data_IF_327260675330
#
_entry.id   IF_327260675330
#
_cell.length_a   1.000
_cell.length_b   1.000
_cell.length_c   1.000
_cell.angle_alpha   90.00
_cell.angle_beta   90.00
_cell.angle_gamma   90.00
#
_symmetry.space_group_name_H-M   'P 1'
#
loop_
_entity.id
_entity.type
_entity.pdbx_description
1 polymer ?
#
# COMPACT_ATOMS: atom_id res chain seq x y z
N UNK A 1 -28.57 0.52 32.15
CA UNK A 1 -29.17 0.45 30.88
C UNK A 1 -29.64 -1.66 31.11
N UNK A 2 -30.69 -1.79 30.75
CA UNK A 2 -31.26 -3.04 30.47
C UNK A 2 -30.33 -4.45 30.08
N UNK A 3 -30.50 -5.70 29.82
CA UNK A 3 -29.93 -5.94 28.78
C UNK A 3 -30.23 -5.90 27.24
N UNK A 4 -31.78 -5.91 26.87
CA UNK A 4 -32.27 -5.12 25.68
C UNK A 4 -31.06 -4.44 24.85
N UNK A 5 -30.78 -2.91 25.79
CA UNK A 5 -30.55 -1.82 25.39
C UNK A 5 -28.95 -2.22 25.18
N UNK A 6 -28.31 -2.81 26.50
CA UNK A 6 -26.90 -3.40 25.61
C UNK A 6 -26.27 -3.87 24.54
N UNK A 7 -27.59 -5.22 24.64
CA UNK A 7 -27.21 -5.85 22.85
C UNK A 7 -27.53 -4.43 21.71
N UNK A 8 -28.63 -3.91 21.89
CA UNK A 8 -28.20 -2.93 21.13
C UNK A 8 -27.43 -1.76 20.97
N UNK A 9 -27.39 -1.30 22.19
CA UNK A 9 -26.06 -0.55 22.00
C UNK A 9 -24.42 -1.09 21.19
N UNK A 10 -24.44 -2.40 21.95
CA UNK A 10 -23.22 -3.53 21.55
C UNK A 10 -23.05 -3.27 20.03
N UNK A 11 -24.33 -3.44 19.58
CA UNK A 11 -24.81 -4.03 17.87
C UNK A 11 -24.10 -2.70 16.88
N UNK A 12 -24.79 -1.19 17.78
CA UNK A 12 -24.40 -0.06 17.17
C UNK A 12 -23.22 0.49 16.82
N UNK A 13 -22.87 0.52 17.56
CA UNK A 13 -20.95 0.36 18.40
C UNK A 13 -20.06 -0.47 17.31
N UNK A 14 -20.27 -2.05 17.32
CA UNK A 14 -19.73 -2.85 16.27
C UNK A 14 -19.67 -2.20 14.29
N UNK A 15 -20.96 -2.26 14.52
CA UNK A 15 -21.59 -1.73 13.15
C UNK A 15 -21.17 -0.32 12.60
N UNK A 16 -21.00 0.93 13.43
CA UNK A 16 -20.11 2.37 13.40
C UNK A 16 -18.71 1.84 13.64
N UNK A 17 -18.04 0.79 13.56
CA UNK A 17 -16.89 0.15 13.35
C UNK A 17 -16.52 -0.21 12.40
N UNK A 18 -17.26 -1.06 11.52
CA UNK A 18 -17.26 -0.91 10.44
C UNK A 18 -17.43 -0.56 9.58
N UNK A 19 -18.00 0.58 9.54
CA UNK A 19 -18.16 1.98 9.12
C UNK A 19 -16.81 2.95 8.58
N UNK A 20 -16.38 2.85 10.12
CA UNK A 20 -14.46 3.41 10.21
C UNK A 20 -13.57 2.29 9.58
N UNK A 21 -13.92 1.21 9.84
CA UNK A 21 -12.83 0.35 8.95
C UNK A 21 -13.08 1.02 7.69
N UNK A 22 -14.21 0.97 6.89
CA UNK A 22 -14.25 1.58 5.31
C UNK A 22 -13.40 2.64 5.60
N UNK A 23 -14.13 3.84 6.03
CA UNK A 23 -13.22 5.04 5.89
C UNK A 23 -11.45 5.17 6.00
N UNK A 24 -11.29 4.01 7.28
CA UNK A 24 -9.73 4.44 7.40
C UNK A 24 -9.14 3.54 6.22
N UNK A 25 -9.34 2.90 5.62
CA UNK A 25 -9.22 2.16 4.28
C UNK A 25 -9.00 3.31 3.19
N UNK A 26 -9.43 4.35 3.10
CA UNK A 26 -9.37 5.28 2.05
C UNK A 26 -8.57 6.28 2.39
N UNK A 27 -8.57 6.61 3.39
CA UNK A 27 -7.72 7.75 4.42
C UNK A 27 -6.90 7.68 4.29
N UNK A 28 -5.90 8.68 4.20
CA UNK A 28 -4.45 9.25 4.70
C UNK A 28 -4.54 8.67 6.43
N UNK A 29 -3.43 7.93 6.53
CA UNK A 29 -3.12 7.38 8.31
C UNK A 29 -1.86 8.16 8.38
N UNK A 30 -0.83 8.15 8.09
CA UNK A 30 0.14 9.21 8.48
C UNK A 30 0.61 10.42 7.61
N UNK A 31 1.55 11.34 7.75
CA UNK A 31 2.09 11.90 7.03
C UNK A 31 3.29 12.14 7.29
N UNK A 32 4.17 12.60 6.37
CA UNK A 32 5.86 12.61 6.45
C UNK A 32 6.47 13.97 5.50
N UNK A 33 6.68 14.87 6.12
CA UNK A 33 7.46 16.18 5.38
C UNK A 33 8.98 16.23 5.58
N UNK A 34 9.54 16.36 4.49
CA UNK A 34 11.27 17.20 4.34
C UNK A 34 11.89 18.12 4.65
N UNK A 35 11.57 19.09 5.48
CA UNK A 35 12.24 20.64 4.73
C UNK A 35 13.04 20.99 4.88
N UNK A 36 13.62 21.64 4.21
CA UNK A 36 15.52 22.14 4.07
C UNK A 36 15.27 23.37 3.21
N UNK A 37 16.95 24.21 3.22
CA UNK A 37 16.96 25.00 3.21
C UNK A 37 17.47 25.07 1.09
N UNK A 38 17.52 24.33 0.27
CA UNK A 38 17.33 23.68 -0.73
C UNK A 38 15.48 23.49 -1.53
N UNK A 39 14.72 23.28 -0.18
CA UNK A 39 13.13 23.05 -0.94
C UNK A 39 12.69 24.56 -0.52
N UNK A 40 12.65 25.31 -0.78
CA UNK A 40 12.08 26.79 -0.38
C UNK A 40 10.41 27.00 -0.28
N UNK A 41 10.10 27.53 1.32
CA UNK A 41 8.70 27.39 1.12
C UNK A 41 7.89 27.94 0.16
N UNK A 42 8.43 28.93 -0.89
CA UNK A 42 7.63 29.28 -1.69
C UNK A 42 7.19 28.60 -2.88
N UNK A 43 7.80 26.87 -3.14
CA UNK A 43 7.20 25.79 -3.50
C UNK A 43 6.86 24.91 -3.31
N UNK A 44 7.62 24.75 -1.63
CA UNK A 44 7.05 23.43 -0.64
C UNK A 44 6.74 24.35 0.32
N UNK A 45 5.68 24.55 0.73
CA UNK A 45 4.98 25.40 1.58
C UNK A 45 4.65 23.75 3.12
N UNK A 46 4.69 22.88 2.42
CA UNK A 46 4.31 21.75 3.30
C UNK A 46 5.51 20.95 3.44
N UNK A 47 6.44 21.67 2.75
CA UNK A 47 7.98 20.92 2.80
C UNK A 47 7.46 19.72 1.22
N UNK A 48 8.39 18.80 1.55
CA UNK A 48 8.21 17.65 0.16
C UNK A 48 7.83 16.37 1.16
N UNK A 49 6.45 16.55 1.09
CA UNK A 49 5.58 16.08 1.97
C UNK A 49 5.04 14.90 1.11
N UNK A 50 4.83 13.46 2.19
CA UNK A 50 4.22 12.12 1.13
C UNK A 50 3.05 11.51 2.22
N UNK A 51 2.20 10.92 2.32
CA UNK A 51 1.14 10.91 2.80
C UNK A 51 0.72 9.08 3.00
N UNK A 52 1.24 8.35 3.52
CA UNK A 52 0.45 6.96 4.26
C UNK A 52 -0.63 6.81 4.46
N UNK A 53 -1.06 5.34 3.62
CA UNK A 53 -2.71 5.16 3.32
C UNK A 53 -2.04 3.59 3.40
N UNK A 54 -3.24 3.01 3.64
CA UNK A 54 -3.49 1.34 3.77
C UNK A 54 -2.77 0.79 2.96
N UNK A 55 -3.21 1.86 1.71
CA UNK A 55 -3.07 0.68 0.40
C UNK A 55 -1.38 1.35 -0.61
N UNK A 56 -1.23 2.65 -0.34
CA UNK A 56 0.03 2.94 -0.82
C UNK A 56 0.11 3.88 -0.02
N UNK A 57 1.28 4.68 -0.73
CA UNK A 57 2.14 5.76 -0.36
C UNK A 57 1.72 6.91 -1.70
N UNK A 58 1.47 8.40 -1.15
CA UNK A 58 0.73 9.18 -2.29
C UNK A 58 1.29 10.78 -1.85
N UNK A 59 1.27 11.70 -2.87
CA UNK A 59 1.83 12.83 -3.18
C UNK A 59 0.94 13.51 -2.25
N UNK A 60 1.90 14.08 -1.28
CA UNK A 60 1.09 15.23 -0.36
C UNK A 60 1.24 16.90 -0.76
N UNK A 61 1.94 17.18 -1.91
CA UNK A 61 1.85 18.16 -2.34
C UNK A 61 0.91 18.95 -3.03
N UNK A 62 0.68 20.46 -2.99
CA UNK A 62 -0.34 21.05 -3.15
C UNK A 62 -0.07 21.72 -4.20
N UNK A 63 -1.14 22.24 -5.43
CA UNK A 63 -0.62 23.01 -6.54
C UNK A 63 -0.11 24.39 -6.00
N UNK A 64 0.50 24.84 -6.42
CA UNK A 64 1.01 26.22 -6.27
C UNK A 64 0.54 27.33 -6.96
N UNK A 65 -0.11 28.08 -7.07
CA UNK A 65 -0.34 29.72 -7.72
C UNK A 65 0.33 30.64 -7.12
N UNK A 66 1.47 30.95 -8.37
CA UNK A 66 2.09 32.26 -8.37
C UNK A 66 1.82 33.08 -9.34
N UNK A 67 2.11 34.49 -8.89
CA UNK A 67 1.85 35.51 -10.02
C UNK A 67 3.19 35.30 -11.43
N UNK A 68 4.30 34.71 -11.62
CA UNK A 68 5.23 34.70 -12.07
C UNK A 68 4.85 33.19 -13.10
N UNK A 69 4.19 31.96 -12.09
CA UNK A 69 4.40 30.61 -12.54
C UNK A 69 3.04 30.00 -12.31
N UNK A 70 2.12 29.62 -13.10
CA UNK A 70 1.00 29.14 -12.70
C UNK A 70 1.37 27.76 -13.14
N UNK A 71 1.51 26.55 -11.83
CA UNK A 71 1.33 25.22 -12.06
C UNK A 71 0.02 24.56 -12.05
N UNK A 72 -0.36 24.15 -13.02
CA UNK A 72 -1.55 23.44 -13.59
C UNK A 72 -1.20 22.43 -12.59
N UNK A 73 -0.18 21.11 -12.31
CA UNK A 73 -0.51 20.13 -11.83
C UNK A 73 0.96 20.47 -10.51
N UNK A 74 -0.02 19.43 -9.14
CA UNK A 74 1.41 19.55 -7.78
C UNK A 74 2.73 19.06 -8.09
N UNK A 75 3.06 19.66 -7.98
CA UNK A 75 4.64 18.97 -7.69
C UNK A 75 4.67 17.43 -6.65
N UNK A 76 5.55 16.68 -7.73
CA UNK A 76 5.20 15.08 -7.47
C UNK A 76 6.24 15.10 -5.80
N UNK A 77 5.91 15.05 -4.66
CA UNK A 77 6.91 14.73 -3.72
C UNK A 77 6.97 13.63 -3.51
N UNK A 78 6.56 12.51 -3.87
CA UNK A 78 6.91 11.22 -3.82
C UNK A 78 8.24 11.10 -4.76
N UNK A 79 8.16 11.98 -5.92
CA UNK A 79 9.69 11.62 -6.49
C UNK A 79 10.41 12.36 -6.00
N UNK A 80 10.44 13.84 -5.34
CA UNK A 80 11.50 14.56 -4.32
C UNK A 80 12.08 13.51 -3.16
N UNK A 81 11.01 12.64 -2.40
CA UNK A 81 11.69 11.86 -1.31
C UNK A 81 12.53 10.80 -1.76
N UNK A 82 12.10 10.33 -2.95
CA UNK A 82 13.27 8.60 -3.61
C UNK A 82 14.00 9.80 -4.09
N UNK A 83 14.23 10.62 -4.55
CA UNK A 83 15.73 11.30 -4.78
C UNK A 83 16.39 11.67 -4.05
N UNK A 84 15.91 12.32 -2.94
CA UNK A 84 16.54 12.50 -1.54
C UNK A 84 17.23 11.36 -0.94
N UNK A 85 16.12 10.27 -0.86
CA UNK A 85 16.72 8.82 -0.48
C UNK A 85 17.74 8.19 -0.88
N UNK A 86 17.68 8.30 -2.64
CA UNK A 86 18.55 7.72 -3.21
C UNK A 86 20.11 8.48 -2.90
N UNK A 87 19.97 9.98 -2.72
CA UNK A 87 21.48 10.55 -2.36
C UNK A 87 21.78 9.54 -1.03
N UNK A 88 20.94 9.27 -0.12
CA UNK A 88 21.82 9.32 1.40
C UNK A 88 21.64 7.46 1.13
N UNK A 89 21.30 7.18 0.07
CA UNK A 89 21.46 5.42 0.00
C UNK A 89 20.34 4.92 0.59
N UNK A 90 19.40 5.02 1.04
CA UNK A 90 18.00 4.89 1.32
C UNK A 90 17.11 4.29 -0.25
N UNK A 91 16.69 3.26 0.27
CA UNK A 91 15.57 2.75 -1.20
C UNK A 91 14.12 3.77 -1.57
N UNK A 92 13.91 3.42 -2.29
CA UNK A 92 12.27 3.96 -3.21
C UNK A 92 11.45 4.25 -2.13
N UNK A 93 10.65 4.51 -1.42
CA UNK A 93 9.37 4.70 -0.59
C UNK A 93 8.50 3.42 -0.76
N UNK A 94 8.20 3.00 -2.49
CA UNK A 94 7.64 2.03 -2.86
C UNK A 94 7.88 0.79 -2.62
N UNK A 95 9.17 0.85 -2.15
CA UNK A 95 9.80 -0.89 -1.47
C UNK A 95 9.77 -1.04 -0.65
N UNK A 96 9.01 -0.20 0.71
CA UNK A 96 7.99 -0.55 2.02
C UNK A 96 6.86 -1.19 2.34
N UNK A 97 6.93 -1.81 2.93
CA UNK A 97 5.08 -2.59 3.14
C UNK A 97 4.71 -3.35 1.84
N UNK A 98 5.76 -3.71 1.09
CA UNK A 98 5.25 -4.15 -0.10
C UNK A 98 4.17 -5.69 -0.33
N UNK A 99 4.26 -6.35 1.16
CA UNK A 99 3.44 -7.49 0.93
C UNK A 99 2.17 -6.93 1.71
N UNK A 100 2.57 -5.95 2.81
CA UNK A 100 1.60 -5.13 3.53
C UNK A 100 0.39 -4.84 2.46
N UNK A 101 0.82 -3.72 1.59
CA UNK A 101 -0.27 -3.03 0.65
C UNK A 101 -0.89 -4.19 0.18
N UNK A 102 -0.40 -4.88 -1.02
CA UNK A 102 -0.93 -6.06 -1.20
C UNK A 102 -1.86 -6.79 -0.85
N UNK A 103 -1.87 -7.40 0.49
CA UNK A 103 -2.82 -7.67 1.60
C UNK A 103 -3.80 -6.82 2.25
N UNK A 104 -3.73 -5.77 2.06
CA UNK A 104 -4.58 -4.60 2.97
C UNK A 104 -5.81 -4.60 2.73
N UNK A 105 -6.46 -4.98 1.27
CA UNK A 105 -7.77 -4.93 1.41
C UNK A 105 -8.41 -6.44 2.05
N UNK A 106 -7.38 -7.25 1.76
CA UNK A 106 -8.31 -8.38 2.49
C UNK A 106 -7.64 -8.52 3.80
N UNK A 107 -6.97 -7.72 4.71
CA UNK A 107 -6.86 -8.14 6.13
C UNK A 107 -7.84 -6.88 6.98
N UNK A 108 -8.02 -5.92 5.67
CA UNK A 108 -9.27 -4.97 6.04
C UNK A 108 -10.49 -5.74 6.54
N UNK A 109 -10.92 -6.49 5.21
CA UNK A 109 -11.94 -7.03 5.08
C UNK A 109 -12.37 -8.45 6.23
N UNK A 110 -10.86 -9.10 6.61
CA UNK A 110 -10.70 -9.71 7.62
C UNK A 110 -11.05 -9.08 8.94
N UNK A 111 -10.65 -7.94 9.03
CA UNK A 111 -10.95 -7.24 10.40
C UNK A 111 -12.43 -6.97 10.19
N UNK A 112 -13.44 -6.83 9.23
CA UNK A 112 -15.02 -6.54 9.01
C UNK A 112 -15.71 -8.07 9.50
N UNK A 113 -15.29 -9.16 8.96
CA UNK A 113 -15.88 -10.16 9.12
C UNK A 113 -15.87 -10.28 10.79
N UNK A 114 -14.63 -10.43 11.27
CA UNK A 114 -14.09 -10.47 12.70
C UNK A 114 -15.45 -9.71 13.53
N UNK A 115 -15.50 -8.10 13.17
CA UNK A 115 -16.24 -7.86 13.72
C UNK A 115 -17.69 -8.07 13.56
N UNK A 116 -18.06 -8.65 12.49
CA UNK A 116 -19.55 -8.85 12.14
C UNK A 116 -19.54 -10.58 13.10
N UNK A 117 -18.62 -10.88 13.30
CA UNK A 117 -18.62 -12.14 13.77
C UNK A 117 -19.42 -12.50 15.16
N UNK A 118 -18.50 -11.47 15.86
CA UNK A 118 -18.45 -10.69 17.78
C UNK A 118 -19.91 -10.18 17.70
N UNK A 119 -20.10 -9.55 16.73
CA UNK A 119 -21.93 -9.17 16.72
C UNK A 119 -22.98 -10.13 17.27
N UNK A 120 -22.82 -11.63 16.51
CA UNK A 120 -23.70 -12.51 16.57
C UNK A 120 -23.48 -13.46 17.74
N UNK A 121 -24.40 -12.60 18.74
CA UNK A 121 -24.70 -14.17 20.27
C UNK A 121 -24.87 -15.53 19.89
N UNK A 122 -25.54 -15.86 18.66
CA UNK A 122 -25.76 -17.25 19.02
C UNK A 122 -24.30 -17.70 17.89
N UNK A 123 -23.66 -18.59 18.53
CA UNK A 123 -22.67 -19.33 17.84
C UNK A 123 -22.96 -20.32 16.67
N UNK A 124 -24.13 -20.76 16.01
CA UNK A 124 -24.35 -21.59 14.69
C UNK A 124 -24.64 -20.21 13.83
N UNK A 125 -25.35 -19.17 13.73
CA UNK A 125 -25.24 -18.00 13.05
C UNK A 125 -23.80 -17.60 13.03
N UNK A 126 -23.24 -17.46 13.84
CA UNK A 126 -21.80 -16.42 14.12
C UNK A 126 -20.69 -17.60 13.00
N UNK A 127 -20.87 -18.90 13.04
CA UNK A 127 -19.62 -19.78 12.22
C UNK A 127 -20.60 -19.85 11.51
N UNK A 128 -22.06 -19.28 10.83
CA UNK A 128 -22.52 -19.34 9.02
C UNK A 128 -21.97 -18.37 8.93
N UNK A 129 -22.25 -17.39 9.47
CA UNK A 129 -21.98 -15.68 8.86
C UNK A 129 -20.16 -15.62 8.48
N UNK A 130 -19.86 -15.92 9.38
CA UNK A 130 -18.26 -15.82 9.24
C UNK A 130 -17.40 -17.01 8.57
N UNK A 131 -18.25 -17.92 7.91
CA UNK A 131 -17.77 -19.22 7.16
C UNK A 131 -17.88 -19.09 5.94
N UNK A 132 -19.59 -17.84 5.17
CA UNK A 132 -19.40 -17.49 4.34
C UNK A 132 -18.18 -16.65 3.66
N UNK A 133 -18.32 -15.52 5.12
CA UNK A 133 -17.51 -14.48 4.91
C UNK A 133 -16.05 -15.07 4.53
N UNK A 134 -15.29 -15.74 5.49
CA UNK A 134 -13.80 -16.17 4.94
C UNK A 134 -14.07 -17.45 3.62
N UNK A 135 -15.00 -17.97 3.28
CA UNK A 135 -14.99 -18.54 1.91
C UNK A 135 -15.16 -17.70 1.07
N UNK A 136 -15.49 -16.16 0.79
CA UNK A 136 -15.46 -15.31 -0.12
C UNK A 136 -14.53 -14.77 -0.22
N UNK A 137 -13.77 -14.71 1.21
CA UNK A 137 -12.29 -13.74 1.36
C UNK A 137 -11.35 -14.47 0.80
N UNK A 138 -11.45 -16.03 1.07
CA UNK A 138 -10.49 -16.89 0.73
C UNK A 138 -10.41 -17.11 -0.76
N UNK A 139 -11.74 -17.29 -1.76
CA UNK A 139 -11.56 -17.27 -2.85
C UNK A 139 -11.29 -16.21 -4.22
N UNK A 140 -11.61 -14.62 -2.87
CA UNK A 140 -11.30 -13.41 -3.55
C UNK A 140 -9.64 -13.63 -3.64
N UNK A 141 -8.74 -13.54 -2.29
CA UNK A 141 -7.58 -13.79 -2.09
C UNK A 141 -6.85 -14.69 -3.31
N UNK A 142 -7.51 -15.82 -3.38
CA UNK A 142 -6.74 -16.58 -4.07
C UNK A 142 -6.84 -16.22 -5.49
N UNK A 143 -7.78 -15.93 -5.99
CA UNK A 143 -8.36 -14.85 -7.53
C UNK A 143 -7.20 -13.85 -7.74
N UNK A 144 -7.27 -13.27 -6.54
CA UNK A 144 -6.15 -12.01 -6.78
C UNK A 144 -4.91 -12.55 -6.75
N UNK A 145 -4.27 -13.29 -5.82
CA UNK A 145 -3.43 -13.71 -6.01
C UNK A 145 -2.26 -15.06 -6.82
N UNK A 146 -3.05 -15.59 -7.29
CA UNK A 146 -2.94 -16.84 -8.14
C UNK A 146 -3.24 -16.12 -9.51
N UNK A 147 -4.57 -16.16 -9.41
CA UNK A 147 -5.28 -16.21 -10.63
C UNK A 147 -5.06 -15.47 -11.83
N UNK A 148 -5.01 -16.26 -13.29
CA UNK A 148 -4.88 -14.80 -14.34
C UNK A 148 -5.23 -13.71 -14.48
N UNK A 149 -4.52 -12.45 -14.41
CA UNK A 149 -4.97 -10.92 -14.78
C UNK A 149 -5.88 -11.10 -12.87
N UNK A 150 -5.33 -11.46 -12.38
CA UNK A 150 -5.56 -11.52 -10.63
C UNK A 150 -5.50 -10.20 -10.08
N UNK A 151 -4.89 -9.13 -10.84
CA UNK A 151 -4.66 -8.01 -10.67
C UNK A 151 -5.49 -7.18 -10.45
N UNK A 152 -6.59 -7.73 -11.46
CA UNK A 152 -7.97 -6.90 -11.66
C UNK A 152 -8.54 -6.85 -10.31
N UNK A 153 -8.13 -7.53 -8.88
CA UNK A 153 -9.11 -7.97 -8.21
C UNK A 153 -8.37 -6.79 -7.47
N UNK A 154 -7.82 -6.26 -6.82
CA UNK A 154 -7.04 -4.79 -6.36
C UNK A 154 -7.93 -3.60 -6.24
N UNK A 155 -7.57 -2.69 -5.13
CA UNK A 155 -8.14 -1.48 -5.60
C UNK A 155 -7.61 -0.62 -5.95
N UNK A 156 -8.41 0.45 -6.63
CA UNK A 156 -7.64 1.33 -7.67
C UNK A 156 -6.28 2.16 -6.86
N UNK A 157 -6.54 2.56 -5.60
CA UNK A 157 -5.23 3.01 -4.71
C UNK A 157 -4.04 2.27 -5.18
N UNK A 158 -4.37 0.62 -4.73
CA UNK A 158 -2.88 0.07 -4.93
C UNK A 158 -2.57 0.26 -6.72
N UNK A 159 -3.38 0.24 -7.42
CA UNK A 159 -2.81 -0.14 -8.32
C UNK A 159 -2.25 1.10 -8.98
N UNK A 160 -3.10 2.65 -8.49
CA UNK A 160 -2.64 4.26 -8.53
C UNK A 160 -0.26 3.87 -8.53
N UNK A 161 -0.78 3.48 -6.79
CA UNK A 161 0.76 3.47 -6.18
C UNK A 161 1.40 3.00 -7.26
N UNK A 162 1.00 1.86 -7.50
CA UNK A 162 2.36 0.65 -8.71
C UNK A 162 2.76 1.74 -9.88
N UNK A 163 1.39 1.97 -10.82
CA UNK A 163 1.52 3.12 -11.67
C UNK A 163 2.44 4.54 -11.23
N UNK A 164 2.24 4.92 -10.24
CA UNK A 164 2.78 6.23 -9.95
C UNK A 164 4.51 5.68 -9.72
N UNK A 165 4.71 4.58 -8.86
CA UNK A 165 6.01 4.39 -8.82
C UNK A 165 6.66 4.03 -10.24
N UNK A 166 5.87 3.36 -11.21
CA UNK A 166 6.95 3.28 -12.43
C UNK A 166 6.80 4.58 -13.44
N UNK A 167 5.15 5.08 -13.26
CA UNK A 167 5.30 6.30 -14.63
C UNK A 167 6.00 7.66 -14.59
N UNK A 168 7.13 7.75 -13.92
CA UNK A 168 8.36 8.88 -13.77
C UNK A 168 9.55 8.53 -14.61
N UNK A 169 9.63 7.05 -15.42
CA UNK A 169 10.78 6.23 -16.23
C UNK A 169 10.30 7.19 -17.66
N UNK A 170 9.12 7.25 -18.01
CA UNK A 170 8.04 8.40 -19.14
C UNK A 170 8.27 9.82 -19.20
N UNK A 171 8.37 10.57 -18.23
CA UNK A 171 9.03 12.01 -18.38
C UNK A 171 10.31 12.30 -18.11
N UNK A 172 11.16 11.15 -18.13
CA UNK A 172 12.92 11.31 -18.29
C UNK A 172 12.66 11.20 -19.62
N UNK A 173 12.02 10.14 -20.23
CA UNK A 173 12.55 9.45 -21.81
C UNK A 173 11.94 10.64 -22.42
N UNK A 174 10.72 11.30 -22.16
CA UNK A 174 10.37 12.25 -22.59
C UNK A 174 11.26 14.00 -22.43
N UNK A 175 11.91 13.99 -21.71
CA UNK A 175 12.30 14.99 -21.12
C UNK A 175 13.88 15.42 -21.79
N UNK A 176 14.15 14.15 -22.22
CA UNK A 176 14.90 13.24 -23.62
C UNK A 176 14.66 13.42 -24.78
N UNK A 177 13.38 13.73 -24.71
CA UNK A 177 12.30 13.41 -25.99
C UNK A 177 13.00 15.25 -27.31
N UNK A 178 13.86 14.74 -28.26
CA UNK A 178 14.79 15.33 -29.19
C UNK A 178 13.73 16.95 -29.40
N UNK A 179 14.42 17.50 -29.53
CA UNK A 179 13.96 18.83 -30.21
C UNK A 179 12.73 18.36 -31.79
N UNK A 180 12.33 18.88 -32.24
CA UNK A 180 11.19 18.61 -33.42
C UNK A 180 11.86 18.05 -34.73
N UNK A 181 13.18 18.40 -34.57
CA UNK A 181 13.82 17.44 -35.47
C UNK A 181 13.99 15.77 -35.19
N UNK A 182 13.77 15.49 -34.15
CA UNK A 182 13.57 14.10 -33.51
C UNK A 182 12.76 13.35 -33.52
N UNK A 183 11.93 14.25 -33.05
CA UNK A 183 10.14 13.11 -33.48
C UNK A 183 9.82 12.53 -35.11
N UNK A 184 10.57 13.18 -35.67
CA UNK A 184 10.47 12.92 -37.37
C UNK A 184 11.55 11.40 -37.44
N UNK A 185 12.22 11.71 -36.68
CA UNK A 185 13.39 10.32 -36.06
C UNK A 185 12.82 8.87 -35.83
N UNK A 186 12.27 9.45 -34.48
CA UNK A 186 11.31 8.37 -33.77
C UNK A 186 10.35 7.93 -34.86
N UNK A 187 9.55 8.50 -35.50
CA UNK A 187 8.50 8.50 -36.14
C UNK A 187 8.85 7.25 -37.74
N UNK A 188 10.24 7.65 -38.38
CA UNK A 188 10.56 6.94 -38.88
C UNK A 188 11.10 5.23 -38.87
N UNK A 189 11.89 5.75 -37.55
CA UNK A 189 12.30 4.54 -36.27
C UNK A 189 10.54 3.86 -36.37
N UNK A 190 10.13 4.22 -35.94
CA UNK A 190 8.77 3.62 -35.68
C UNK A 190 7.89 2.39 -36.81
N UNK A 191 7.98 3.54 -38.02
CA UNK A 191 7.25 2.70 -39.25
C UNK A 191 8.45 1.85 -39.26
N UNK A 192 10.14 2.02 -39.50
CA UNK A 192 10.57 0.95 -40.05
C UNK A 192 10.42 -0.22 -39.52
N UNK A 193 10.83 -0.17 -38.11
CA UNK A 193 9.89 -1.20 -36.92
C UNK A 193 8.49 -2.19 -37.16
N UNK A 194 7.68 -0.99 -37.64
CA UNK A 194 6.08 -1.38 -38.04
C UNK A 194 6.30 -2.20 -39.34
N UNK A 195 7.44 -1.70 -40.21
CA UNK A 195 7.30 -2.69 -41.41
C UNK A 195 8.25 -3.73 -41.06
N UNK A 196 8.99 -3.87 -39.95
CA UNK A 196 9.72 -5.37 -39.94
C UNK A 196 8.91 -6.10 -39.04
N UNK A 197 7.40 -5.78 -38.69
CA UNK A 197 6.36 -6.95 -38.38
C UNK A 197 5.86 -6.57 -36.62
N UNK A 198 7.47 -5.48 -36.00
CA UNK A 198 7.03 -5.18 -34.87
C UNK A 198 5.95 -4.16 -34.26
N UNK A 199 4.91 -4.79 -33.65
CA UNK A 199 4.03 -3.79 -33.16
C UNK A 199 4.70 -2.88 -31.51
N UNK A 200 4.89 -1.73 -31.94
CA UNK A 200 5.19 -1.15 -30.61
C UNK A 200 4.04 -0.43 -30.28
N UNK A 201 3.38 -1.03 -29.50
CA UNK A 201 1.80 -0.31 -28.81
C UNK A 201 2.54 0.57 -27.93
N UNK A 202 1.72 1.88 -28.00
CA UNK A 202 2.46 3.43 -27.45
C UNK A 202 1.81 3.81 -26.16
N UNK A 203 3.03 3.50 -25.27
CA UNK A 203 2.49 3.64 -23.98
C UNK A 203 1.55 4.82 -23.46
N UNK A 204 0.36 4.56 -22.97
CA UNK A 204 -0.45 6.15 -23.14
C UNK A 204 0.58 6.86 -21.94
N UNK A 205 0.29 8.20 -22.18
CA UNK A 205 0.57 9.10 -21.30
C UNK A 205 -0.08 9.10 -20.18
N UNK A 206 0.85 9.80 -18.95
CA UNK A 206 0.57 9.40 -17.71
C UNK A 206 -0.53 10.07 -17.47
N UNK A 207 -1.14 11.51 -17.85
CA UNK A 207 -1.65 12.34 -17.80
C UNK A 207 -3.82 11.83 -18.19
N UNK A 208 -3.53 10.09 -19.47
CA UNK A 208 -4.45 9.12 -19.41
C UNK A 208 -4.56 8.02 -18.66
N UNK A 209 -4.03 8.12 -17.80
CA UNK A 209 -4.33 6.82 -16.45
C UNK A 209 -5.53 7.25 -16.05
N UNK A 210 -6.33 7.30 -16.28
CA UNK A 210 -7.46 7.54 -15.07
C UNK A 210 -8.40 6.12 -14.67
N UNK A 211 -8.29 4.84 -15.15
CA UNK A 211 -9.07 3.90 -14.99
C UNK A 211 -8.27 3.22 -14.26
N UNK A 212 -9.25 2.19 -13.43
CA UNK A 212 -8.34 0.69 -13.30
C UNK A 212 -8.13 -0.03 -14.70
N UNK A 213 -8.65 -0.11 -15.34
CA UNK A 213 -8.30 -0.77 -16.47
C UNK A 213 -6.78 -0.39 -17.25
N UNK A 214 -7.03 1.38 -17.30
CA UNK A 214 -5.87 2.03 -17.85
C UNK A 214 -4.98 1.82 -17.25
N UNK A 215 -4.31 1.99 -15.93
CA UNK A 215 -3.53 1.09 -14.88
C UNK A 215 -2.71 -0.29 -14.94
N UNK A 216 -4.41 -0.97 -15.26
CA UNK A 216 -3.71 -2.43 -15.82
C UNK A 216 -3.22 -2.65 -16.84
N UNK A 217 -3.50 -2.33 -18.27
CA UNK A 217 -2.74 -2.14 -19.14
C UNK A 217 -1.36 -1.30 -19.27
N UNK A 218 -1.27 -0.22 -18.24
CA UNK A 218 0.02 0.47 -18.46
C UNK A 218 1.02 -0.46 -17.54
N UNK A 219 0.55 -1.39 -16.41
CA UNK A 219 1.55 -2.37 -16.40
C UNK A 219 1.50 -3.58 -16.86
N UNK A 220 1.11 -4.13 -17.71
CA UNK A 220 1.02 -5.03 -18.60
C UNK A 220 2.15 -4.43 -19.64
N UNK A 221 1.83 -3.33 -20.33
CA UNK A 221 3.08 -2.88 -21.61
C UNK A 221 4.39 -3.10 -20.83
N UNK A 222 4.25 -2.12 -19.79
CA UNK A 222 5.60 -1.56 -18.80
C UNK A 222 6.54 -3.52 -18.57
N UNK A 223 5.48 -4.20 -18.06
CA UNK A 223 5.83 -5.41 -17.91
C UNK A 223 6.36 -6.20 -19.55
N UNK A 224 5.86 -6.14 -20.07
CA UNK A 224 6.10 -7.22 -21.75
C UNK A 224 7.29 -6.00 -22.09
N UNK A 225 7.52 -5.00 -21.95
CA UNK A 225 8.47 -3.97 -22.62
C UNK A 225 10.10 -4.43 -21.46
N UNK A 226 9.71 -4.69 -20.61
CA UNK A 226 10.83 -5.09 -19.80
C UNK A 226 11.31 -6.25 -19.93
N UNK A 227 10.34 -7.42 -20.57
CA UNK A 227 10.31 -8.85 -20.96
C UNK A 227 11.37 -8.81 -22.48
N UNK A 228 10.69 -7.93 -23.03
CA UNK A 228 11.75 -7.84 -24.44
C UNK A 228 13.13 -7.35 -24.38
N UNK A 229 13.31 -6.81 -23.28
CA UNK A 229 14.97 -6.22 -23.21
C UNK A 229 15.65 -7.66 -22.59
N UNK A 230 15.17 -8.82 -22.11
CA UNK A 230 15.38 -10.18 -21.36
C UNK A 230 15.90 -11.21 -22.58
N UNK A 231 17.13 -11.90 -22.29
CA UNK A 231 17.15 -13.09 -23.37
C UNK A 231 16.02 -13.31 -23.21
N UNK A 232 15.72 -14.10 -24.41
CA UNK A 232 14.89 -15.25 -24.89
C UNK A 232 13.82 -16.67 -23.89
N UNK A 233 15.29 -17.47 -23.11
CA UNK A 233 15.61 -18.37 -22.14
C UNK A 233 14.67 -17.68 -20.49
N UNK A 234 14.96 -16.26 -20.38
CA UNK A 234 14.76 -15.53 -19.15
C UNK A 234 12.99 -15.11 -19.17
N UNK A 235 12.58 -15.03 -20.35
CA UNK A 235 11.42 -14.43 -20.56
C UNK A 235 9.86 -14.93 -20.19
N UNK A 236 9.19 -14.06 -19.11
CA UNK A 236 8.10 -14.59 -18.59
C UNK A 236 6.88 -14.06 -19.51
N UNK A 237 5.70 -14.89 -19.23
CA UNK A 237 4.93 -14.31 -20.34
C UNK A 237 4.08 -13.67 -19.46
N UNK A 238 2.81 -12.31 -19.41
CA UNK A 238 2.40 -11.63 -18.56
C UNK A 238 0.98 -12.62 -17.97
N UNK A 239 1.14 -12.99 -16.77
CA UNK A 239 0.00 -13.71 -16.13
C UNK A 239 -0.93 -12.41 -15.59
N UNK A 240 -0.50 -11.60 -15.15
CA UNK A 240 -1.25 -10.56 -14.15
C UNK A 240 -1.66 -10.75 -13.06
N UNK A 241 -1.28 -11.99 -11.94
CA UNK A 241 -1.37 -12.51 -10.94
C UNK A 241 -0.78 -10.93 -9.94
N UNK A 242 -1.75 -10.98 -8.43
CA UNK A 242 -1.14 -9.84 -7.76
C UNK A 242 0.32 -10.28 -7.18
N UNK A 243 0.83 -11.73 -7.21
CA UNK A 243 2.40 -12.09 -6.70
C UNK A 243 2.72 -12.02 -8.07
N UNK A 244 2.75 -11.68 -9.06
CA UNK A 244 3.80 -11.99 -10.14
C UNK A 244 4.06 -9.73 -10.56
N UNK A 245 3.06 -9.40 -10.57
CA UNK A 245 2.63 -7.91 -10.47
C UNK A 245 3.74 -7.67 -9.07
N UNK A 246 3.44 -7.98 -8.27
CA UNK A 246 4.22 -7.74 -7.02
C UNK A 246 5.61 -7.62 -7.37
N UNK A 247 6.10 -8.82 -7.09
CA UNK A 247 7.51 -9.49 -7.31
C UNK A 247 8.39 -8.38 -8.52
N UNK A 248 7.83 -8.27 -9.33
CA UNK A 248 8.32 -7.91 -10.33
C UNK A 248 8.31 -6.33 -10.39
N UNK A 249 7.46 -5.77 -10.05
CA UNK A 249 7.60 -4.44 -9.60
C UNK A 249 8.80 -3.83 -8.71
N UNK A 250 8.59 -4.63 -7.37
CA UNK A 250 9.27 -4.51 -6.20
C UNK A 250 10.59 -4.42 -6.82
N UNK A 251 11.44 -5.69 -7.47
CA UNK A 251 12.37 -5.75 -8.63
C UNK A 251 12.69 -4.30 -9.57
N UNK A 252 11.62 -3.88 -9.93
CA UNK A 252 12.09 -2.91 -10.98
C UNK A 252 12.32 -1.45 -9.84
N UNK A 253 11.53 -1.51 -8.92
CA UNK A 253 11.81 -0.27 -7.84
C UNK A 253 13.32 -0.17 -7.40
N UNK A 254 13.24 -1.19 -6.95
CA UNK A 254 14.55 -1.56 -6.39
C UNK A 254 15.99 -1.24 -7.26
N UNK A 255 15.73 -1.70 -8.64
CA UNK A 255 16.71 -1.20 -9.60
C UNK A 255 16.78 -0.53 -10.19
N UNK A 256 15.78 0.48 -10.25
CA UNK A 256 15.91 1.77 -10.43
C UNK A 256 17.12 2.63 -10.32
N UNK A 257 17.02 3.12 -9.41
CA UNK A 257 18.58 3.93 -8.23
C UNK A 257 19.55 3.06 -8.16
N UNK A 258 19.31 1.70 -7.45
CA UNK A 258 20.44 0.98 -7.27
C UNK A 258 20.51 -0.37 -7.72
N UNK A 259 20.76 -0.50 -9.19
CA UNK A 259 20.91 -1.43 -10.11
C UNK A 259 22.06 -2.76 -9.60
N UNK A 260 21.96 -3.23 -8.79
CA UNK A 260 22.55 -4.24 -8.47
C UNK A 260 21.88 -5.64 -8.35
N UNK A 261 21.57 -6.62 -9.47
CA UNK A 261 20.56 -7.57 -9.33
C UNK A 261 20.54 -8.69 -8.05
N UNK A 262 22.32 -9.01 -8.27
CA UNK A 262 23.20 -10.19 -6.62
C UNK A 262 22.14 -9.71 -5.31
N UNK A 263 22.05 -8.62 -5.12
CA UNK A 263 21.11 -8.08 -3.94
C UNK A 263 19.65 -8.15 -3.97
N UNK A 264 19.37 -7.44 -5.26
CA UNK A 264 17.83 -7.14 -5.69
C UNK A 264 16.92 -8.94 -5.34
N UNK A 265 17.73 -9.35 -6.22
CA UNK A 265 16.93 -10.36 -6.64
C UNK A 265 16.78 -11.82 -5.10
N UNK A 266 17.67 -11.64 -3.96
CA UNK A 266 17.20 -12.19 -3.20
C UNK A 266 16.27 -11.57 -2.40
N UNK A 267 15.94 -10.41 -1.99
CA UNK A 267 15.18 -9.33 -1.40
C UNK A 267 13.68 -9.66 -2.13
N UNK A 268 13.94 -9.80 -3.67
CA UNK A 268 12.33 -10.08 -4.34
C UNK A 268 11.95 -11.44 -3.57
N UNK A 269 12.59 -12.63 -3.80
CA UNK A 269 12.21 -13.90 -2.89
C UNK A 269 11.80 -13.75 -2.05
N UNK A 270 12.66 -13.12 -0.66
CA UNK A 270 12.20 -13.13 0.46
C UNK A 270 10.67 -12.45 0.84
N UNK A 271 10.79 -11.05 0.12
CA UNK A 271 9.37 -10.49 -0.12
C UNK A 271 7.97 -11.56 -0.60
N UNK A 272 8.63 -12.20 -1.74
CA UNK A 272 7.33 -13.44 -2.45
C UNK A 272 7.11 -14.33 -1.28
N UNK A 273 7.96 -14.61 -0.85
CA UNK A 273 8.08 -15.68 0.32
C UNK A 273 7.29 -15.34 1.47
N UNK A 274 7.49 -14.07 1.78
CA UNK A 274 6.58 -13.29 2.91
C UNK A 274 4.86 -13.46 2.41
N UNK A 275 4.62 -12.95 1.22
CA UNK A 275 3.63 -12.93 0.48
C UNK A 275 2.42 -14.20 0.48
N UNK A 276 3.60 -15.31 0.15
CA UNK A 276 3.08 -16.89 0.28
C UNK A 276 2.95 -17.10 2.01
N UNK A 277 3.61 -16.83 2.32
CA UNK A 277 3.22 -16.83 3.80
C UNK A 277 2.36 -16.39 4.71
N UNK A 278 2.05 -15.04 4.24
CA UNK A 278 0.32 -14.00 4.63
C UNK A 278 -0.79 -14.83 4.01
N UNK A 279 -0.42 -15.45 2.99
CA UNK A 279 -1.44 -15.87 2.43
C UNK A 279 -1.79 -17.29 2.92
N UNK A 280 -1.11 -17.92 3.64
CA UNK A 280 -1.51 -19.15 3.74
C UNK A 280 -1.53 -19.00 5.43
N UNK A 281 -1.10 -18.05 6.53
CA UNK A 281 -0.94 -17.14 7.34
C UNK A 281 -2.78 -17.13 7.58
N UNK A 282 -3.19 -16.06 6.51
CA UNK A 282 -4.25 -15.81 7.28
C UNK A 282 -5.33 -16.97 7.10
N UNK A 283 -5.16 -17.75 5.98
CA UNK A 283 -6.09 -18.84 5.37
C UNK A 283 -5.88 -20.10 6.76
N UNK A 284 -5.27 -19.82 7.59
CA UNK A 284 -5.06 -20.49 8.63
C UNK A 284 -5.32 -19.68 10.22
N UNK A 285 -5.60 -18.88 10.01
CA UNK A 285 -5.87 -17.68 10.87
C UNK A 285 -7.51 -17.75 10.72
N UNK A 286 -7.78 -17.81 9.32
CA UNK A 286 -9.39 -18.01 9.38
C UNK A 286 -10.09 -19.44 10.01
N UNK A 287 -8.99 -20.46 9.57
CA UNK A 287 -9.59 -22.07 10.11
C UNK A 287 -9.75 -21.51 11.49
N UNK A 288 -8.78 -21.37 12.35
CA UNK A 288 -8.83 -20.78 13.41
C UNK A 288 -9.91 -20.34 14.47
N UNK A 289 -10.04 -19.03 13.63
CA UNK A 289 -11.34 -18.25 13.74
C UNK A 289 -12.64 -18.84 14.19
N UNK A 290 -12.63 -19.74 13.20
CA UNK A 290 -13.77 -20.39 12.87
C UNK A 290 -13.95 -21.80 13.68
N UNK A 291 -13.13 -22.28 14.31
CA UNK A 291 -13.01 -23.22 15.48
C UNK A 291 -13.63 -22.20 17.10
N UNK A 292 -12.88 -21.34 16.74
CA UNK A 292 -13.05 -20.63 18.24
C UNK A 292 -14.57 -20.22 18.06
N UNK A 293 -14.90 -19.62 16.64
CA UNK A 293 -16.76 -18.83 16.75
C UNK A 293 -17.50 -20.07 17.34
N UNK A 294 -17.16 -21.47 17.25
CA UNK A 294 -18.27 -22.47 18.19
C UNK A 294 -18.49 -22.33 19.50
N UNK A 295 -17.78 -21.24 19.89
CA UNK A 295 -17.38 -20.74 21.69
C UNK A 295 -18.16 -19.44 21.54
N UNK A 296 -19.10 -18.69 22.52
CA UNK A 296 -19.07 -17.92 22.84
C UNK A 296 -18.35 -16.97 24.54
N UNK A 297 -17.42 -17.99 24.52
CA UNK A 297 -16.78 -17.87 26.03
C UNK A 297 -15.08 -17.91 25.71
N UNK A 298 -14.46 -17.51 26.25
CA UNK A 298 -12.82 -18.15 26.02
C UNK A 298 -12.01 -16.84 25.01
N UNK A 299 -10.81 -17.44 24.92
CA UNK A 299 -10.07 -16.16 24.26
C UNK A 299 -9.88 -15.70 22.41
N UNK A 300 -10.46 -16.87 21.72
CA UNK A 300 -10.76 -17.25 20.66
C UNK A 300 -12.23 -16.29 20.16
N UNK A 301 -12.81 -15.88 21.68
CA UNK A 301 -14.33 -15.64 21.09
C UNK A 301 -13.77 -13.60 20.82
N UNK A 302 -13.17 -13.68 21.98
CA UNK A 302 -12.04 -12.33 22.29
C UNK A 302 -11.63 -11.48 21.46
N UNK A 303 -10.55 -12.43 20.74
CA UNK A 303 -9.49 -11.96 19.21
C UNK A 303 -10.56 -11.13 18.30
N UNK A 304 -11.91 -11.66 18.02
CA UNK A 304 -13.06 -11.02 17.16
C UNK A 304 -12.70 -9.94 17.14
N UNK A 305 -13.07 -8.89 18.68
CA UNK A 305 -12.68 -7.68 18.71
C UNK A 305 -11.30 -6.96 19.13
N UNK A 306 -10.41 -8.15 20.05
CA UNK A 306 -9.68 -7.04 20.23
C UNK A 306 -8.27 -6.90 19.08
N UNK A 307 -8.32 -7.72 18.05
CA UNK A 307 -7.41 -7.93 16.82
C UNK A 307 -7.59 -6.51 16.05
N UNK A 308 -9.18 -6.07 15.64
CA UNK A 308 -9.56 -4.74 14.87
C UNK A 308 -9.20 -3.69 15.67
N UNK A 309 -9.73 -3.84 17.43
CA UNK A 309 -9.16 -2.61 18.31
C UNK A 309 -7.70 -2.52 18.37
N UNK A 310 -6.99 -3.23 17.81
CA UNK A 310 -5.39 -3.13 18.33
C UNK A 310 -5.00 -2.72 16.52
N UNK A 311 -5.46 -1.86 15.63
CA UNK A 311 -5.13 -1.70 14.47
C UNK A 311 -4.27 -0.79 14.45
N UNK A 312 -4.44 0.46 15.03
CA UNK A 312 -3.44 1.75 15.39
C UNK A 312 -2.09 1.13 15.97
N UNK A 313 -2.20 0.43 17.17
CA UNK A 313 -1.41 -0.07 17.68
C UNK A 313 -0.01 -1.22 16.22
N UNK A 314 -0.98 -1.97 15.05
CA UNK A 314 -0.52 -2.89 14.51
C UNK A 314 0.64 -1.83 13.38
N UNK A 315 -0.67 -0.67 12.81
CA UNK A 315 -0.31 0.17 11.91
C UNK A 315 1.05 1.14 12.69
N UNK A 316 1.91 1.69 13.68
CA UNK A 316 2.57 2.17 14.37
C UNK A 316 3.87 1.05 14.21
N UNK A 317 3.47 0.17 14.69
CA UNK A 317 4.36 -0.41 14.69
C UNK A 317 5.14 -1.23 13.32
N UNK A 318 3.76 -1.64 11.88
CA UNK A 318 4.40 -1.99 10.63
C UNK A 318 5.20 -0.61 10.16
N UNK A 319 4.70 0.92 10.57
CA UNK A 319 5.28 1.87 10.16
C UNK A 319 6.60 2.12 10.71
N UNK A 320 6.93 1.86 11.91
CA UNK A 320 8.21 2.42 12.64
C UNK A 320 9.09 1.29 11.70
N UNK A 321 8.81 0.09 11.73
CA UNK A 321 9.35 -1.41 10.94
C UNK A 321 10.18 -1.03 9.95
N UNK A 322 9.16 -0.64 8.95
CA UNK A 322 9.72 -0.23 8.05
C UNK A 322 10.62 1.44 7.83
N UNK A 323 10.16 1.83 8.63
CA UNK A 323 10.85 3.33 8.63
C UNK A 323 12.68 2.57 9.18
N UNK A 324 12.73 1.82 10.27
CA UNK A 324 13.76 1.83 10.73
C UNK A 324 14.27 0.81 9.74
N UNK A 325 13.99 -0.10 9.11
CA UNK A 325 14.02 -1.24 8.14
C UNK A 325 15.29 -0.09 6.78
N UNK A 326 14.50 0.88 6.58
CA UNK A 326 15.10 2.05 5.93
C UNK A 326 16.66 2.43 6.02
N UNK A 327 16.45 3.15 7.46
CA UNK A 327 17.70 3.89 7.83
C UNK A 327 18.38 2.83 8.38
N UNK A 328 18.30 1.61 8.28
CA UNK A 328 19.72 0.15 8.74
C UNK A 328 19.59 -0.67 7.25
N UNK A 329 19.29 -0.25 6.40
CA UNK A 329 19.76 -1.26 5.15
C UNK A 329 19.53 0.17 3.81
N UNK A 330 20.72 1.09 4.41
CA UNK A 330 21.08 1.79 3.35
C UNK A 330 22.77 1.07 2.28
N UNK A 331 22.23 1.80 1.05
CA UNK A 331 22.73 1.39 0.19
C UNK A 331 24.17 2.12 0.37
N UNK A 332 25.20 1.39 -0.32
CA UNK A 332 26.54 2.08 -0.24
C UNK A 332 26.64 3.04 -1.51
N UNK A 333 26.01 2.35 -2.63
CA UNK A 333 26.14 3.81 -4.10
C UNK A 333 24.96 5.15 -3.81
N UNK A 334 24.22 5.34 -2.38
CA UNK A 334 24.76 6.52 -2.07
C UNK A 334 25.22 7.97 -2.23
N UNK A 335 25.32 8.71 -2.95
CA UNK A 335 26.20 9.81 -3.09
C UNK A 335 26.70 10.79 -1.94
N UNK A 336 26.08 10.34 -0.41
CA UNK A 336 26.32 11.00 0.67
C UNK A 336 26.00 9.53 1.87
N UNK A 337 27.15 9.65 2.18
CA UNK A 337 27.76 8.41 3.45
C UNK A 337 26.44 8.34 4.07
N UNK A 338 25.44 8.22 5.18
CA UNK A 338 25.34 8.45 6.24
C UNK A 338 25.20 7.44 7.34
N UNK A 339 25.50 7.71 8.57
CA UNK A 339 25.44 6.22 9.43
C UNK A 339 24.07 5.75 9.71
N UNK A 340 23.51 4.62 9.68
CA UNK A 340 22.83 4.05 10.21
C UNK A 340 22.17 5.04 11.02
N UNK A 341 20.80 5.47 10.98
CA UNK A 341 19.69 5.88 12.25
C UNK A 341 18.15 5.42 11.76
N UNK A 342 17.39 6.23 12.63
CA UNK A 342 15.94 5.91 13.00
C UNK A 342 15.28 7.25 11.92
N UNK A 343 15.01 6.88 10.96
CA UNK A 343 14.13 8.02 10.50
C UNK A 343 12.55 8.33 11.73
N UNK A 344 12.58 9.94 11.22
CA UNK A 344 11.51 10.54 12.72
C UNK A 344 10.11 9.52 12.01
N UNK A 345 9.83 8.42 13.66
CA UNK A 345 8.54 7.84 13.70
C UNK A 345 7.29 8.86 13.82
N UNK A 346 8.16 9.43 14.58
CA UNK A 346 6.88 10.68 15.22
C UNK A 346 7.62 12.32 16.24
N UNK A 347 6.98 13.15 15.71
CA UNK A 347 6.91 14.70 15.87
C UNK A 347 8.34 14.88 15.06
N UNK A 348 9.16 16.10 15.60
CA UNK A 348 9.94 16.49 14.60
C UNK A 348 11.46 15.79 14.82
N UNK A 349 12.37 15.69 13.42
CA UNK A 349 13.46 14.92 13.61
C UNK A 349 14.43 15.99 13.12
N UNK A 350 16.07 15.78 12.29
CA UNK A 350 16.40 15.91 11.78
C UNK A 350 17.96 15.04 11.12
N UNK A 351 18.13 14.92 9.71
CA UNK A 351 19.25 14.08 9.06
C UNK A 351 19.43 15.08 8.33
N UNK A 352 21.31 14.88 8.21
CA UNK A 352 21.59 16.11 8.08
C UNK A 352 21.18 17.65 7.82
N UNK A 353 21.07 18.20 6.33
CA UNK A 353 20.37 19.70 6.48
C UNK A 353 18.76 19.22 6.20
N UNK A 354 18.18 18.28 6.41
CA UNK A 354 17.05 18.04 6.24
C UNK A 354 16.17 17.62 8.38
N UNK A 355 15.26 18.72 8.32
CA UNK A 355 14.09 18.85 9.11
C UNK A 355 13.32 17.93 8.82
N UNK A 356 13.06 16.85 9.20
CA UNK A 356 11.81 15.64 9.04
C UNK A 356 10.89 16.04 10.21
N UNK A 357 9.53 16.04 9.33
CA UNK A 357 8.44 16.12 10.43
C UNK A 357 7.26 14.99 10.12
N UNK A 358 6.66 14.66 11.16
CA UNK A 358 6.21 13.07 10.97
C UNK A 358 5.06 12.94 12.07
N UNK A 359 3.76 13.31 11.50
CA UNK A 359 2.63 12.87 12.42
C UNK A 359 1.75 12.42 11.82
N UNK A 360 0.61 12.11 12.90
CA UNK A 360 -0.77 11.59 12.76
C UNK A 360 -1.76 12.64 11.63
N UNK A 361 -1.94 11.61 10.94
CA UNK A 361 -3.09 12.42 9.99
C UNK A 361 -4.67 11.99 10.55
N UNK A 362 -6.21 12.39 9.90
CA UNK A 362 -6.72 12.21 10.23
C UNK A 362 -7.75 10.53 10.19
N UNK A 363 -7.07 9.98 9.48
CA UNK A 363 -7.42 8.57 9.66
C UNK A 363 -6.88 7.52 10.34
N UNK A 364 -5.56 8.21 11.03
CA UNK A 364 -5.04 7.80 12.27
C UNK A 364 -6.16 8.15 13.63
N UNK A 365 -6.63 9.30 13.60
CA UNK A 365 -8.01 9.57 14.97
C UNK A 365 -8.88 8.76 14.22
N UNK A 366 -9.46 8.46 13.11
CA UNK A 366 -10.26 7.81 12.70
C UNK A 366 -10.23 6.19 13.62
N UNK A 367 -8.83 5.27 13.44
CA UNK A 367 -8.20 4.70 13.86
C UNK A 367 -8.90 4.26 15.24
N UNK A 368 -8.15 5.73 16.01
CA UNK A 368 -8.52 5.89 17.48
C UNK A 368 -9.58 5.65 17.98
N UNK A 369 -10.85 6.54 17.18
CA UNK A 369 -12.41 6.42 17.47
C UNK A 369 -12.83 4.68 17.36
N UNK A 370 -12.56 4.11 16.23
CA UNK A 370 -12.80 2.91 15.85
C UNK A 370 -12.48 1.95 17.60
N UNK A 371 -11.20 2.33 17.83
CA UNK A 371 -10.45 1.44 19.06
C UNK A 371 -11.16 1.67 20.59
N UNK A 372 -11.52 2.65 20.75
CA UNK A 372 -12.45 3.20 21.58
C UNK A 372 -13.92 3.03 21.69
N UNK A 373 -14.78 3.14 20.68
CA UNK A 373 -16.07 2.32 20.14
C UNK A 373 -16.39 1.12 20.60
N UNK A 374 -15.34 -0.43 19.79
CA UNK A 374 -14.71 -1.56 20.39
C UNK A 374 -14.65 -1.66 21.46
N UNK A 375 -13.38 -1.14 22.23
CA UNK A 375 -13.01 -0.93 23.71
C UNK A 375 -14.98 -0.82 24.52
N UNK A 376 -15.66 -0.27 23.98
CA UNK A 376 -17.08 0.28 24.92
C UNK A 376 -17.42 -0.85 24.35
N UNK A 377 -17.94 -1.20 23.56
CA UNK A 377 -18.55 -2.76 22.38
C UNK A 377 -18.48 -4.19 23.69
N UNK A 378 -16.97 -4.23 23.67
CA UNK A 378 -16.42 -4.98 24.40
C UNK A 378 -16.96 -5.37 26.07
N UNK A 379 -16.86 -4.10 26.41
CA UNK A 379 -17.28 -3.80 28.24
C UNK A 379 -18.56 -4.56 28.33
N UNK A 380 -18.97 -3.50 27.32
CA UNK A 380 -21.05 -4.23 27.34
C UNK A 380 -21.13 -5.71 27.18
N UNK A 381 -20.83 -6.15 25.78
CA UNK A 381 -21.08 -7.52 25.51
C UNK A 381 -20.11 -8.41 26.78
N UNK A 382 -19.44 -7.90 27.19
CA UNK A 382 -18.99 -8.50 29.33
C UNK A 382 -20.14 -8.68 29.77
N UNK A 383 -20.53 -7.69 29.84
CA UNK A 383 -21.47 -7.67 31.08
C UNK A 383 -22.42 -8.19 30.77
N UNK A 384 -23.24 -8.24 29.26
CA UNK A 384 -23.90 -9.18 29.13
C UNK A 384 -23.67 -10.74 28.84
N UNK A 385 -22.76 -11.25 28.65
CA UNK A 385 -22.61 -12.45 28.77
C UNK A 385 -22.24 -13.09 29.56
N UNK A 386 -21.97 -12.46 31.31
CA UNK A 386 -22.28 -12.75 32.33
C UNK A 386 -23.01 -12.89 33.12
N UNK A 387 -24.35 -11.90 32.66
CA UNK A 387 -25.84 -11.94 33.39
C UNK A 387 -26.75 -13.18 32.71
N UNK A 388 -25.85 -13.81 31.55
CA UNK A 388 -26.72 -14.91 30.52
C UNK A 388 -26.17 -15.93 30.89
N UNK A 389 -24.98 -16.22 31.74
CA UNK A 389 -24.15 -17.27 32.93
C UNK A 389 -25.29 -17.39 34.00
#
# INVERSE_FOLDING_TARGET
MDHRQRLWATRLLILAAVGLLIAIYYSPIWWVSLTAPNYPKEAFPDGVRIHFHMNGVFNGCKPVKKAEIVEEEPLDCVHEMDTINHYVGMYPIAAGGVVEKAFSQFLMTLLGIMLLGFVCTRPRIRVALMGAGFAVLAVWMAMAWYGENGIRYENKGYLEALVHALSLDLEKESETAVPEAGSAIIERLKQSLAESGMQVEEQKAPSDIKTKEDMIEFLRASFEADQARKPAAERQPWIGSVRQVMSWHYEKTLGRYFNEPERIRPMVRKMTLAGEVVFWGVIVAMLVMLWGARRSRGLLYWILVLVPMALPVFFVIEYAGWLWWYGHNLNEMGAFTVKPFMPTVFGDGKVAQFTTHSYPHYGFGLMLLMSALLLVAAVLQRKTLSESS
#
